data_IF_471120420223
#
_entry.id   IF_471120420223
#
_cell.length_a   1.000
_cell.length_b   1.000
_cell.length_c   1.000
_cell.angle_alpha   90.00
_cell.angle_beta   90.00
_cell.angle_gamma   90.00
#
_symmetry.space_group_name_H-M   'P 1'
#
loop_
_entity.id
_entity.type
_entity.pdbx_description
1 polymer ?
#
# COMPACT_ATOMS: atom_id res chain seq x y z
N UNK A 1 27.72 -5.08 16.89
CA UNK A 1 28.10 -6.70 16.83
C UNK A 1 27.10 -7.21 15.85
N UNK A 2 27.20 -8.13 14.49
CA UNK A 2 26.44 -9.02 14.00
C UNK A 2 25.49 -9.80 14.63
N UNK A 3 24.32 -10.14 14.55
CA UNK A 3 23.85 -11.36 15.49
C UNK A 3 23.64 -12.65 14.61
N UNK A 4 22.86 -12.57 13.38
CA UNK A 4 22.70 -13.61 12.46
C UNK A 4 22.20 -12.90 11.31
N UNK A 5 23.05 -13.68 10.55
CA UNK A 5 22.61 -13.68 9.16
C UNK A 5 21.82 -14.79 8.18
N UNK A 6 20.70 -15.00 7.85
CA UNK A 6 19.53 -15.98 7.04
C UNK A 6 20.43 -15.80 5.32
N UNK A 7 19.99 -16.87 4.80
CA UNK A 7 20.02 -17.19 3.24
C UNK A 7 19.02 -18.30 2.77
N UNK A 8 18.04 -18.12 2.29
CA UNK A 8 17.23 -18.94 1.87
C UNK A 8 17.72 -19.93 1.37
N UNK A 9 16.63 -21.14 1.27
CA UNK A 9 17.29 -22.30 0.33
C UNK A 9 17.54 -22.28 -0.90
N UNK A 10 16.22 -21.27 -1.34
CA UNK A 10 15.90 -21.23 -2.94
C UNK A 10 17.80 -20.41 -3.62
N UNK A 11 18.35 -19.26 -2.70
CA UNK A 11 19.50 -18.77 -3.11
C UNK A 11 20.73 -19.91 -3.09
N UNK A 12 20.87 -20.65 -2.02
CA UNK A 12 22.03 -21.57 -1.55
C UNK A 12 22.01 -21.99 -2.91
N UNK A 13 20.58 -23.09 -3.15
CA UNK A 13 20.25 -23.96 -4.59
C UNK A 13 21.12 -23.69 -5.40
N UNK A 14 20.40 -22.22 -6.01
CA UNK A 14 20.68 -21.35 -7.28
C UNK A 14 22.13 -21.79 -8.18
N UNK A 15 22.93 -22.21 -7.90
CA UNK A 15 24.06 -21.55 -7.83
C UNK A 15 24.51 -20.26 -8.19
N UNK A 16 23.89 -19.10 -8.01
CA UNK A 16 23.94 -17.66 -8.30
C UNK A 16 24.95 -17.07 -7.23
N UNK A 17 25.36 -17.50 -6.07
CA UNK A 17 26.16 -16.88 -5.12
C UNK A 17 27.37 -16.14 -5.04
N UNK A 18 28.06 -17.06 -6.17
CA UNK A 18 29.62 -16.72 -6.72
C UNK A 18 29.52 -15.51 -7.81
N UNK A 19 28.06 -14.82 -8.25
CA UNK A 19 28.06 -14.12 -8.73
C UNK A 19 28.11 -12.64 -7.98
N UNK A 20 27.76 -13.05 -6.94
CA UNK A 20 27.67 -11.61 -6.23
C UNK A 20 29.42 -11.13 -5.68
N UNK A 21 30.46 -12.10 -5.72
CA UNK A 21 31.61 -11.76 -6.17
C UNK A 21 32.23 -11.32 -7.59
N UNK A 22 31.80 -11.17 -8.63
CA UNK A 22 31.71 -10.86 -10.03
C UNK A 22 32.43 -9.87 -9.89
N UNK A 23 33.25 -9.06 -10.41
CA UNK A 23 33.98 -7.39 -10.60
C UNK A 23 32.89 -7.10 -11.11
N UNK A 24 32.86 -7.55 -12.12
CA UNK A 24 31.20 -7.03 -13.54
C UNK A 24 29.95 -7.48 -13.11
N UNK A 25 29.71 -8.05 -12.05
CA UNK A 25 28.46 -7.71 -11.27
C UNK A 25 27.48 -6.59 -11.81
N UNK A 26 26.39 -7.09 -12.25
CA UNK A 26 25.15 -6.55 -12.79
C UNK A 26 24.16 -6.61 -11.42
N UNK A 27 23.24 -5.50 -11.22
CA UNK A 27 22.36 -5.75 -9.80
C UNK A 27 21.34 -6.68 -10.32
N UNK A 28 21.62 -7.71 -9.57
CA UNK A 28 20.44 -8.95 -8.91
C UNK A 28 19.74 -8.86 -7.72
N UNK A 29 18.38 -8.80 -8.00
CA UNK A 29 17.74 -9.00 -6.54
C UNK A 29 18.10 -10.85 -5.86
N UNK A 30 17.93 -10.65 -5.03
CA UNK A 30 18.45 -11.66 -3.86
C UNK A 30 17.39 -11.65 -2.84
N UNK A 31 17.52 -11.30 -1.78
CA UNK A 31 16.08 -10.93 -0.97
C UNK A 31 15.75 -9.39 -0.55
N UNK A 32 15.29 -9.35 -1.75
CA UNK A 32 14.49 -7.84 -1.98
C UNK A 32 13.42 -7.56 -1.17
N UNK A 33 12.50 -8.27 -1.09
CA UNK A 33 11.47 -8.10 -0.32
C UNK A 33 11.37 -7.31 1.42
N UNK A 34 10.76 -6.72 2.07
CA UNK A 34 10.61 -5.91 3.45
C UNK A 34 10.01 -7.19 4.11
N UNK A 35 10.97 -7.67 5.12
CA UNK A 35 11.07 -8.15 6.40
C UNK A 35 9.95 -7.59 6.80
N UNK A 36 8.61 -8.65 7.60
CA UNK A 36 8.04 -7.85 9.09
C UNK A 36 7.95 -8.73 10.01
N UNK A 37 8.62 -8.13 11.40
CA UNK A 37 8.69 -8.43 12.73
C UNK A 37 6.75 -8.55 13.69
N UNK A 38 6.19 -9.41 14.18
CA UNK A 38 5.51 -9.57 14.80
C UNK A 38 5.42 -10.62 15.74
N UNK A 39 5.22 -10.00 16.86
CA UNK A 39 4.53 -10.73 17.83
C UNK A 39 4.08 -11.55 17.71
N UNK A 40 3.59 -12.99 18.23
CA UNK A 40 2.46 -14.02 18.07
C UNK A 40 2.63 -14.97 19.60
N UNK A 41 1.25 -15.44 19.42
CA UNK A 41 0.98 -16.31 20.92
C UNK A 41 0.77 -17.72 20.22
N UNK A 42 2.47 -18.24 20.62
CA UNK A 42 2.41 -19.84 20.32
C UNK A 42 2.56 -20.88 21.77
N UNK A 43 1.83 -21.59 21.82
CA UNK A 43 2.11 -22.90 22.68
C UNK A 43 1.98 -22.29 24.33
N UNK A 44 1.12 -21.23 24.47
CA UNK A 44 0.81 -20.60 25.91
C UNK A 44 2.53 -19.69 26.26
N UNK A 45 2.57 -18.81 25.57
CA UNK A 45 4.36 -17.95 25.27
C UNK A 45 4.13 -17.19 24.02
N UNK A 46 4.36 -16.32 24.33
CA UNK A 46 4.35 -14.70 23.40
C UNK A 46 5.72 -15.28 23.24
N UNK A 47 6.24 -15.00 21.61
CA UNK A 47 7.20 -14.86 20.75
C UNK A 47 7.22 -13.83 19.58
N UNK A 48 8.88 -13.61 19.13
CA UNK A 48 8.49 -12.52 17.87
C UNK A 48 9.20 -13.48 16.55
N UNK A 49 8.23 -13.55 15.84
CA UNK A 49 8.50 -13.95 14.37
C UNK A 49 8.78 -12.99 13.19
N UNK A 50 9.99 -13.11 12.84
CA UNK A 50 10.24 -12.37 11.45
C UNK A 50 10.06 -13.13 10.07
N UNK A 51 9.12 -12.73 9.35
CA UNK A 51 8.89 -13.46 7.88
C UNK A 51 8.76 -12.15 7.02
N UNK A 52 9.68 -13.23 6.35
CA UNK A 52 9.98 -12.13 4.86
C UNK A 52 9.79 -12.91 3.21
N UNK A 53 10.17 -12.36 2.58
CA UNK A 53 9.94 -12.68 0.56
C UNK A 53 11.56 -12.65 0.34
N UNK A 54 11.23 -13.05 -1.15
CA UNK A 54 12.74 -12.90 -1.79
C UNK A 54 12.76 -11.57 -2.57
N UNK A 55 11.17 -10.74 -2.47
CA UNK A 55 10.95 -9.78 -3.35
C UNK A 55 10.92 -10.29 -5.00
N UNK A 56 11.62 -9.58 -5.91
CA UNK A 56 12.13 -9.52 -7.12
C UNK A 56 13.54 -10.60 -7.12
N UNK A 57 13.83 -11.24 -6.18
CA UNK A 57 15.01 -12.51 -6.34
C UNK A 57 14.65 -13.59 -6.34
N UNK A 58 13.62 -13.95 -5.77
CA UNK A 58 12.77 -15.63 -5.88
C UNK A 58 11.53 -15.72 -5.55
N UNK A 59 10.75 -16.99 -4.92
CA UNK A 59 9.66 -16.78 -5.16
C UNK A 59 9.56 -17.48 -3.35
N UNK A 60 10.68 -17.57 -2.54
CA UNK A 60 10.03 -18.17 -1.79
C UNK A 60 9.72 -16.92 -0.56
N UNK A 61 8.68 -17.50 0.26
CA UNK A 61 8.28 -16.51 1.81
C UNK A 61 8.92 -17.73 2.57
N UNK A 62 9.50 -16.95 3.71
CA UNK A 62 10.31 -17.46 4.86
C UNK A 62 10.08 -17.05 6.09
N UNK A 63 9.69 -17.63 7.29
CA UNK A 63 9.89 -17.14 8.73
C UNK A 63 10.79 -17.70 9.42
N UNK A 64 11.46 -16.61 10.60
CA UNK A 64 12.06 -17.09 11.67
C UNK A 64 11.55 -16.84 12.85
N UNK A 65 11.88 -17.52 14.03
CA UNK A 65 11.90 -16.97 15.46
C UNK A 65 12.94 -16.47 15.88
N UNK A 66 12.78 -14.93 15.85
CA UNK A 66 13.81 -14.00 16.65
C UNK A 66 13.60 -13.37 17.88
N UNK A 67 12.56 -14.13 18.65
CA UNK A 67 12.50 -13.94 19.82
C UNK A 67 13.76 -13.74 20.60
N UNK A 68 14.71 -14.48 20.84
CA UNK A 68 16.14 -13.90 20.98
C UNK A 68 17.32 -14.18 20.31
N UNK A 69 17.45 -12.54 19.30
CA UNK A 69 18.75 -13.02 18.59
C UNK A 69 20.01 -13.21 18.86
N UNK A 70 20.42 -13.27 20.03
CA UNK A 70 21.69 -13.72 20.61
C UNK A 70 21.79 -15.32 20.82
N UNK A 71 20.54 -16.17 21.03
CA UNK A 71 21.04 -17.60 20.78
C UNK A 71 20.06 -17.79 19.31
N UNK A 72 20.73 -17.45 17.99
CA UNK A 72 19.41 -17.57 16.78
C UNK A 72 20.38 -19.46 16.62
N UNK A 73 19.76 -19.86 16.09
CA UNK A 73 20.04 -21.68 15.78
C UNK A 73 19.65 -22.17 14.57
N UNK A 74 19.43 -23.30 14.40
CA UNK A 74 19.00 -23.68 12.78
C UNK A 74 17.29 -24.38 13.22
N UNK A 75 16.93 -24.09 14.79
CA UNK A 75 15.83 -24.18 14.78
C UNK A 75 14.73 -23.10 15.53
N UNK A 76 15.54 -22.02 15.05
CA UNK A 76 14.59 -20.46 15.15
C UNK A 76 14.53 -20.34 13.36
N UNK A 77 15.00 -21.18 12.54
CA UNK A 77 14.61 -21.24 11.06
C UNK A 77 13.01 -21.87 11.10
N UNK A 78 11.79 -21.24 11.03
CA UNK A 78 10.55 -22.32 10.79
C UNK A 78 10.60 -23.05 9.74
N UNK A 79 10.05 -22.31 8.32
CA UNK A 79 9.69 -22.56 7.32
C UNK A 79 10.32 -21.89 6.30
N UNK A 80 10.21 -22.40 5.04
CA UNK A 80 10.31 -22.39 3.66
C UNK A 80 8.90 -22.22 3.28
N UNK A 81 8.32 -21.39 2.24
CA UNK A 81 7.09 -21.88 1.86
C UNK A 81 7.03 -20.96 0.39
N UNK A 82 7.46 -22.00 -0.93
CA UNK A 82 7.42 -21.29 -2.74
C UNK A 82 5.98 -21.05 -2.85
N UNK A 83 6.58 -19.66 -2.90
CA UNK A 83 4.69 -18.81 -3.60
C UNK A 83 4.97 -19.57 -5.32
N UNK A 84 4.04 -19.47 -6.19
CA UNK A 84 3.69 -19.48 -7.63
C UNK A 84 4.43 -18.62 -8.46
N UNK A 85 4.81 -17.16 -7.36
CA UNK A 85 5.17 -15.88 -8.47
C UNK A 85 6.21 -15.27 -7.19
N UNK A 86 7.00 -14.15 -7.97
CA UNK A 86 7.93 -13.51 -7.47
C UNK A 86 6.77 -12.55 -5.99
N UNK A 87 7.36 -12.70 -4.91
CA UNK A 87 6.24 -12.14 -3.89
C UNK A 87 7.10 -10.64 -3.37
N UNK A 88 6.67 -9.90 -4.57
CA UNK A 88 6.94 -8.17 -4.34
C UNK A 88 6.77 -8.00 -2.78
N UNK A 89 5.16 -7.99 -2.82
CA UNK A 89 4.85 -7.26 -1.69
C UNK A 89 4.85 -7.25 0.28
N UNK A 90 4.60 -7.07 0.85
CA UNK A 90 5.13 -7.15 2.02
C UNK A 90 4.06 -8.11 2.54
N UNK A 91 4.47 -9.08 3.18
CA UNK A 91 3.13 -10.10 4.22
C UNK A 91 2.51 -9.34 5.11
N UNK A 92 2.11 -9.87 6.02
CA UNK A 92 0.69 -9.47 6.85
C UNK A 92 0.97 -10.43 8.23
N UNK A 93 1.26 -10.54 9.38
CA UNK A 93 0.56 -11.33 10.34
C UNK A 93 -0.62 -10.78 11.27
N UNK A 94 -0.97 -11.77 11.29
CA UNK A 94 -2.56 -11.69 11.98
C UNK A 94 -2.89 -12.77 12.80
N UNK A 95 -3.78 -12.72 13.89
CA UNK A 95 -4.41 -13.61 15.00
C UNK A 95 -5.77 -13.72 13.73
N UNK A 96 -6.13 -15.46 14.12
CA UNK A 96 -7.27 -15.68 12.80
C UNK A 96 -8.56 -16.32 13.48
N UNK A 97 -9.48 -16.21 12.66
CA UNK A 97 -10.98 -16.83 13.64
C UNK A 97 -11.00 -17.60 13.75
N UNK A 98 -9.83 -18.88 13.39
CA UNK A 98 -10.09 -20.50 13.99
C UNK A 98 -8.86 -20.10 15.66
N UNK A 99 -8.28 -19.35 15.64
CA UNK A 99 -7.57 -19.39 16.40
C UNK A 99 -6.20 -19.42 16.33
N UNK A 100 -5.90 -19.57 14.79
CA UNK A 100 -4.46 -19.38 14.50
C UNK A 100 -3.63 -18.12 14.38
N UNK A 101 -1.95 -18.44 14.09
CA UNK A 101 -1.84 -17.20 13.97
C UNK A 101 -1.53 -17.30 12.27
N UNK A 102 -1.65 -16.29 11.36
CA UNK A 102 -1.75 -16.47 10.07
C UNK A 102 -0.77 -15.36 9.30
N UNK A 103 0.18 -16.35 8.55
CA UNK A 103 0.77 -15.21 7.53
C UNK A 103 -0.01 -15.16 6.19
N UNK A 104 -0.55 -14.10 6.01
CA UNK A 104 -1.31 -13.59 4.87
C UNK A 104 -0.23 -13.13 4.00
N UNK A 105 -0.63 -13.88 2.70
CA UNK A 105 0.36 -13.49 1.35
C UNK A 105 -0.17 -13.12 0.33
N UNK A 106 0.48 -12.50 -0.63
CA UNK A 106 0.05 -12.98 -2.06
C UNK A 106 1.12 -13.73 -2.38
N UNK A 107 0.48 -14.86 -3.97
CA UNK A 107 0.48 -15.73 -4.44
C UNK A 107 2.11 -15.34 -5.31
N UNK A 108 2.43 -14.06 -5.53
CA UNK A 108 3.49 -13.54 -6.10
C UNK A 108 2.98 -12.91 -7.88
N UNK A 109 3.50 -12.28 -8.39
CA UNK A 109 3.82 -12.06 -9.65
C UNK A 109 4.13 -12.39 -10.66
N UNK A 110 3.98 -12.83 -11.76
CA UNK A 110 4.71 -13.68 -12.86
C UNK A 110 4.56 -15.37 -12.86
N UNK A 111 3.41 -15.61 -12.26
CA UNK A 111 2.95 -16.94 -11.49
C UNK A 111 2.55 -18.02 -12.74
N UNK A 112 2.49 -17.34 -14.03
CA UNK A 112 1.64 -18.01 -14.95
C UNK A 112 0.76 -18.92 -14.69
N UNK A 113 0.04 -18.40 -13.46
CA UNK A 113 -1.50 -18.87 -12.88
C UNK A 113 -1.91 -17.85 -12.98
N UNK A 114 -2.92 -17.80 -11.92
CA UNK A 114 -4.16 -16.84 -11.33
C UNK A 114 -3.54 -15.99 -10.57
N UNK A 115 -4.29 -14.69 -9.80
CA UNK A 115 -3.81 -13.71 -8.63
C UNK A 115 -4.51 -15.07 -7.70
N UNK A 116 -3.44 -15.38 -6.71
CA UNK A 116 -3.93 -15.81 -5.81
C UNK A 116 -3.42 -15.11 -3.96
N UNK A 117 -4.05 -15.90 -3.62
CA UNK A 117 -3.93 -15.48 -2.15
C UNK A 117 -3.80 -16.28 -0.73
N UNK A 118 -2.37 -16.21 0.18
CA UNK A 118 -2.32 -17.91 1.01
C UNK A 118 -2.56 -17.15 2.06
N UNK A 119 -2.77 -17.85 3.15
CA UNK A 119 -2.98 -17.70 4.69
C UNK A 119 -2.22 -19.28 4.73
N UNK A 120 -0.77 -18.94 5.60
CA UNK A 120 -0.12 -19.87 5.92
C UNK A 120 -0.23 -19.81 7.45
N UNK A 121 -0.05 -21.48 8.12
CA UNK A 121 0.45 -20.79 9.53
C UNK A 121 1.36 -20.67 9.93
N UNK A 122 2.28 -19.70 11.00
CA UNK A 122 2.98 -18.87 11.35
C UNK A 122 4.06 -20.39 12.10
N UNK A 123 3.39 -20.58 12.39
CA UNK A 123 4.21 -22.45 13.39
C UNK A 123 5.04 -23.09 12.32
N UNK A 124 4.71 -23.62 11.15
CA UNK A 124 5.13 -24.63 10.62
C UNK A 124 4.89 -23.99 9.19
N UNK A 125 4.34 -23.50 8.73
CA UNK A 125 3.81 -22.84 7.16
C UNK A 125 2.91 -23.83 6.36
N UNK A 126 2.26 -24.21 7.26
CA UNK A 126 1.17 -25.21 6.49
C UNK A 126 0.40 -24.09 6.01
N UNK A 127 -0.59 -24.65 4.74
CA UNK A 127 -1.59 -23.91 4.13
C UNK A 127 -2.58 -23.65 4.61
N UNK A 128 -3.27 -22.61 5.53
CA UNK A 128 -4.85 -22.98 6.68
C UNK A 128 -5.84 -22.54 5.32
N UNK A 129 -5.47 -21.75 4.51
CA UNK A 129 -6.30 -21.70 3.33
C UNK A 129 -5.56 -20.67 2.42
N UNK A 130 -6.04 -21.15 0.63
CA UNK A 130 -5.90 -20.44 -0.48
C UNK A 130 -7.30 -19.73 -0.90
N UNK A 131 -6.86 -18.95 -1.62
CA UNK A 131 -7.68 -18.01 -2.70
C UNK A 131 -7.45 -18.26 -3.93
N UNK A 132 -8.11 -18.83 -5.12
CA UNK A 132 -7.68 -18.33 -6.25
C UNK A 132 -8.60 -17.08 -6.85
N UNK A 133 -8.28 -16.17 -7.51
CA UNK A 133 -8.79 -15.54 -8.32
C UNK A 133 -9.29 -15.34 -9.34
N UNK A 134 -8.97 -16.43 -10.02
CA UNK A 134 -8.77 -16.85 -11.42
C UNK A 134 -8.11 -15.75 -12.40
N UNK A 135 -7.61 -16.13 -13.76
CA UNK A 135 -7.07 -15.05 -14.43
C UNK A 135 -7.19 -14.11 -14.82
N UNK A 136 -5.58 -13.16 -14.86
CA UNK A 136 -6.29 -11.85 -15.10
C UNK A 136 -6.39 -11.85 -16.52
N UNK A 137 -6.69 -10.43 -16.92
CA UNK A 137 -7.20 -9.71 -18.70
C UNK A 137 -5.54 -8.77 -18.87
N UNK A 138 -4.97 -8.43 -18.17
CA UNK A 138 -3.38 -7.94 -18.49
C UNK A 138 -2.62 -8.36 -17.68
N UNK A 139 -2.56 -9.45 -16.65
CA UNK A 139 -1.76 -9.68 -15.79
C UNK A 139 -2.36 -10.40 -14.68
N UNK A 140 -1.17 -11.21 -14.42
CA UNK A 140 -1.55 -11.88 -12.76
C UNK A 140 -0.73 -11.54 -11.78
N UNK A 141 -1.33 -11.77 -10.16
CA UNK A 141 -0.70 -11.22 -9.28
C UNK A 141 -1.05 -9.98 -8.28
N UNK A 142 -1.46 -10.59 -7.30
CA UNK A 142 -2.27 -9.82 -6.21
C UNK A 142 -1.30 -8.83 -5.55
N UNK A 143 -1.79 -7.66 -5.39
CA UNK A 143 -0.73 -6.60 -4.30
C UNK A 143 -0.49 -7.34 -3.07
N UNK A 144 0.12 -6.77 -1.95
CA UNK A 144 0.04 -6.80 -0.76
C UNK A 144 -0.82 -6.56 0.21
N UNK A 145 -1.26 -7.90 0.53
CA UNK A 145 -2.68 -8.05 1.67
C UNK A 145 -2.90 -6.95 2.81
N UNK A 146 -4.20 -6.54 3.26
CA UNK A 146 -3.91 -6.05 4.86
C UNK A 146 -5.13 -6.58 5.40
N UNK A 147 -4.78 -6.94 6.57
CA UNK A 147 -5.57 -7.71 7.12
C UNK A 147 -6.31 -6.56 7.85
N UNK A 148 -7.51 -6.54 8.13
CA UNK A 148 -8.84 -5.61 8.98
C UNK A 148 -9.66 -6.02 9.82
N UNK A 149 -9.45 -5.81 11.13
CA UNK A 149 -10.56 -6.12 12.29
C UNK A 149 -11.27 -5.08 12.38
N UNK A 150 -12.32 -5.19 12.82
CA UNK A 150 -13.73 -4.43 12.38
C UNK A 150 -14.39 -4.30 13.83
N UNK A 151 -14.14 -4.89 14.80
CA UNK A 151 -14.78 -5.29 16.16
C UNK A 151 -13.63 -5.26 17.26
N UNK A 152 -12.18 -5.03 16.94
CA UNK A 152 -11.45 -4.47 17.74
C UNK A 152 -11.24 -5.43 18.65
N UNK A 153 -11.25 -6.83 18.16
CA UNK A 153 -10.60 -7.80 19.16
C UNK A 153 -9.24 -8.29 19.08
N UNK A 154 -8.91 -8.03 18.17
CA UNK A 154 -7.56 -8.21 17.06
C UNK A 154 -7.02 -9.74 16.45
N UNK A 155 -8.20 -9.85 15.82
CA UNK A 155 -8.72 -11.18 15.35
C UNK A 155 -9.38 -10.15 13.86
N UNK A 156 -8.23 -10.71 12.84
CA UNK A 156 -8.63 -10.34 11.34
C UNK A 156 -9.91 -11.02 10.67
N UNK A 157 -10.75 -10.17 10.46
CA UNK A 157 -12.41 -10.55 9.97
C UNK A 157 -12.39 -9.93 8.51
N UNK A 158 -11.15 -9.09 7.91
CA UNK A 158 -11.55 -8.86 6.20
C UNK A 158 -10.37 -9.01 5.50
N UNK A 159 -9.58 -9.61 4.89
CA UNK A 159 -8.93 -9.07 3.96
C UNK A 159 -8.90 -8.17 2.74
N UNK A 160 -7.82 -7.00 2.12
CA UNK A 160 -8.16 -6.52 1.34
C UNK A 160 -7.04 -6.24 0.41
N UNK A 161 -6.52 -6.56 -0.96
CA UNK A 161 -5.63 -6.62 -1.89
C UNK A 161 -6.62 -6.16 -2.81
N UNK A 162 -5.43 -5.23 -3.69
CA UNK A 162 -5.95 -4.84 -5.17
C UNK A 162 -4.71 -5.84 -6.12
N UNK A 163 -5.17 -6.05 -7.60
CA UNK A 163 -4.18 -6.76 -8.63
C UNK A 163 -3.72 -6.02 -9.85
N UNK A 164 -3.08 -6.48 -10.52
CA UNK A 164 -2.35 -6.07 -11.78
C UNK A 164 -3.52 -5.67 -12.63
N UNK A 165 -4.57 -6.75 -12.54
CA UNK A 165 -6.01 -6.09 -13.24
C UNK A 165 -7.12 -4.80 -12.91
N UNK A 166 -6.11 -4.26 -11.99
CA UNK A 166 -7.34 -3.22 -11.32
C UNK A 166 -8.26 -3.53 -10.49
N UNK A 167 -8.04 -4.92 -10.29
CA UNK A 167 -9.32 -5.30 -8.94
C UNK A 167 -8.56 -5.11 -7.84
N UNK A 168 -9.84 -4.59 -6.76
CA UNK A 168 -9.63 -4.54 -5.59
C UNK A 168 -10.61 -5.65 -4.79
N UNK A 169 -10.14 -6.40 -4.28
CA UNK A 169 -10.28 -8.04 -3.75
C UNK A 169 -11.15 -7.29 -2.17
N UNK A 170 -11.84 -8.54 -1.61
CA UNK A 170 -12.45 -8.55 -0.13
C UNK A 170 -12.41 -10.10 0.30
N UNK A 171 -11.73 -10.96 1.04
CA UNK A 171 -11.79 -11.44 1.46
C UNK A 171 -12.48 -11.85 3.22
N UNK A 172 -13.62 -12.10 3.08
CA UNK A 172 -14.43 -12.84 4.01
C UNK A 172 -13.59 -13.89 4.95
N UNK A 173 -12.94 -13.26 6.08
CA UNK A 173 -12.46 -14.53 7.42
C UNK A 173 -13.17 -14.64 8.92
N UNK A 174 -14.29 -13.76 9.05
CA UNK A 174 -15.22 -13.90 9.98
C UNK A 174 -15.85 -15.09 10.42
N UNK A 175 -15.75 -15.95 9.81
CA UNK A 175 -16.53 -17.06 10.39
C UNK A 175 -14.97 -18.16 10.86
N UNK A 176 -16.12 -18.56 12.21
CA UNK A 176 -14.78 -19.22 12.96
C UNK A 176 -14.14 -20.62 12.23
N UNK A 177 -14.94 -20.84 11.53
CA UNK A 177 -14.07 -22.14 10.51
C UNK A 177 -13.44 -21.93 9.31
N UNK A 178 -12.51 -22.06 9.06
CA UNK A 178 -11.89 -21.85 7.93
C UNK A 178 -12.36 -22.22 6.70
N UNK A 179 -13.33 -23.41 6.64
CA UNK A 179 -13.78 -23.96 5.40
C UNK A 179 -14.82 -22.76 4.74
N UNK A 180 -15.00 -22.03 5.69
CA UNK A 180 -16.33 -20.92 5.78
C UNK A 180 -15.64 -19.40 5.03
N UNK A 181 -14.81 -19.18 4.79
CA UNK A 181 -13.93 -18.38 4.80
C UNK A 181 -13.83 -18.26 2.96
N UNK A 182 -14.26 -17.16 2.21
CA UNK A 182 -14.39 -17.09 1.26
C UNK A 182 -13.94 -15.31 0.39
N UNK A 183 -14.01 -15.37 -0.77
CA UNK A 183 -13.75 -14.19 -1.49
C UNK A 183 -15.08 -13.31 -1.77
N UNK A 184 -15.36 -12.32 -0.65
CA UNK A 184 -16.12 -11.49 -0.62
C UNK A 184 -17.75 -11.29 -1.91
N UNK A 185 -18.19 -10.38 -1.80
CA UNK A 185 -19.16 -10.67 -2.98
C UNK A 185 -19.73 -11.51 -4.47
N UNK A 186 -19.53 -12.81 -3.54
CA UNK A 186 -19.90 -13.93 -4.39
C UNK A 186 -18.89 -14.06 -5.22
N UNK A 187 -17.39 -14.11 -4.84
CA UNK A 187 -16.65 -14.55 -5.50
C UNK A 187 -15.86 -13.50 -6.61
N UNK A 188 -16.42 -11.97 -6.35
CA UNK A 188 -16.10 -10.84 -7.00
C UNK A 188 -14.99 -9.56 -6.32
N UNK A 189 -14.93 -9.02 -7.15
CA UNK A 189 -13.85 -7.80 -6.24
C UNK A 189 -14.81 -6.90 -6.17
N UNK A 190 -14.45 -6.03 -4.56
CA UNK A 190 -15.30 -5.17 -4.29
C UNK A 190 -15.47 -3.77 -5.80
N UNK A 191 -14.06 -3.75 -6.33
CA UNK A 191 -13.97 -2.45 -7.08
C UNK A 191 -13.38 -2.65 -8.09
N UNK A 192 -13.43 -2.28 -9.66
CA UNK A 192 -12.23 -2.31 -10.39
C UNK A 192 -12.26 -1.23 -10.99
N UNK A 193 -10.70 -1.01 -10.73
CA UNK A 193 -10.05 0.18 -11.36
C UNK A 193 -10.40 0.99 -12.73
N UNK A 194 -10.57 1.68 -13.54
CA UNK A 194 -10.62 1.59 -15.05
C UNK A 194 -10.63 3.33 -15.34
N UNK A 195 -9.69 3.74 -16.23
CA UNK A 195 -8.92 4.80 -17.03
C UNK A 195 -10.69 4.99 -17.58
N UNK A 196 -11.55 5.48 -17.61
CA UNK A 196 -12.78 6.14 -17.95
C UNK A 196 -14.19 5.81 -17.66
N UNK A 197 -15.25 4.95 -18.65
CA UNK A 197 -16.02 4.89 -18.23
C UNK A 197 -16.89 3.55 -18.08
N UNK A 198 -17.14 3.26 -16.80
CA UNK A 198 -17.62 1.46 -16.60
C UNK A 198 -18.87 1.54 -16.72
N UNK A 199 -19.28 1.09 -18.33
CA UNK A 199 -20.09 0.62 -19.45
C UNK A 199 -21.07 -0.64 -18.77
N UNK A 200 -20.72 -0.80 -17.56
CA UNK A 200 -21.16 -2.31 -16.94
C UNK A 200 -20.29 -2.66 -15.81
N UNK A 201 -20.96 -3.14 -14.21
CA UNK A 201 -19.98 -3.97 -13.05
C UNK A 201 -18.69 -4.54 -13.87
N UNK A 202 -17.83 -4.32 -13.60
CA UNK A 202 -16.76 -4.73 -13.64
C UNK A 202 -16.10 -4.80 -15.45
N UNK A 203 -16.93 -3.74 -16.07
CA UNK A 203 -16.75 -3.87 -17.30
C UNK A 203 -15.39 -3.19 -18.17
N UNK A 204 -14.32 -3.31 -17.45
CA UNK A 204 -13.18 -2.17 -17.69
C UNK A 204 -12.52 -2.99 -18.99
N UNK A 205 -12.22 -2.62 -20.20
CA UNK A 205 -11.21 -2.91 -21.02
C UNK A 205 -10.14 -3.06 -20.80
N UNK A 206 -9.23 -4.22 -21.45
CA UNK A 206 -7.99 -4.42 -20.82
C UNK A 206 -6.92 -3.36 -21.17
N UNK A 207 -6.89 -2.54 -22.30
CA UNK A 207 -6.07 -1.33 -22.33
C UNK A 207 -6.84 0.06 -21.36
N UNK A 208 -7.42 0.01 -20.60
CA UNK A 208 -8.17 0.77 -19.44
C UNK A 208 -8.31 0.44 -18.23
N UNK A 209 -7.46 -0.95 -18.04
CA UNK A 209 -7.43 -1.63 -16.72
C UNK A 209 -6.39 -0.64 -16.25
N UNK A 210 -6.62 0.05 -14.34
CA UNK A 210 -5.54 -0.03 -13.79
C UNK A 210 -4.93 -0.68 -12.39
N UNK A 211 -3.80 -0.68 -13.27
CA UNK A 211 -3.12 -2.07 -11.99
C UNK A 211 -3.07 -1.97 -10.50
N UNK A 212 -3.62 -2.52 -9.08
CA UNK A 212 -3.11 -2.26 -8.25
C UNK A 212 -1.75 -2.68 -7.53
N UNK A 213 -0.93 -2.51 -7.49
CA UNK A 213 0.09 -2.73 -6.95
C UNK A 213 0.80 -2.70 -5.32
N UNK A 214 0.15 -1.10 -4.98
CA UNK A 214 0.40 -0.51 -3.55
C UNK A 214 -0.38 -1.91 -2.61
N UNK A 215 0.15 -1.81 -1.27
CA UNK A 215 -0.48 -1.73 -0.38
C UNK A 215 -1.92 -1.19 0.02
N UNK A 216 -3.18 -1.50 -0.38
CA UNK A 216 -4.67 -0.79 0.27
C UNK A 216 -4.17 -0.30 1.66
N UNK A 217 -4.72 0.74 2.05
CA UNK A 217 -5.09 1.59 3.46
C UNK A 217 -6.46 0.97 3.87
N UNK A 218 -6.59 0.82 4.98
CA UNK A 218 -8.26 0.80 5.63
C UNK A 218 -8.66 1.55 6.38
N UNK A 219 -9.62 2.57 6.45
CA UNK A 219 -9.89 3.25 7.44
C UNK A 219 -11.95 2.86 7.92
N UNK A 220 -12.21 3.20 9.28
CA UNK A 220 -13.26 3.66 9.51
C UNK A 220 -13.96 4.09 8.38
N UNK A 221 -15.41 3.67 7.78
CA UNK A 221 -16.13 4.60 6.86
C UNK A 221 -17.08 5.92 7.42
N UNK A 222 -17.59 6.67 6.61
CA UNK A 222 -18.59 7.53 7.15
C UNK A 222 -19.63 7.53 8.51
N UNK A 223 -19.75 8.25 9.34
CA UNK A 223 -20.39 8.11 10.97
C UNK A 223 -19.95 6.73 11.24
N UNK A 224 -18.39 6.28 10.91
CA UNK A 224 -18.28 4.72 12.08
C UNK A 224 -18.99 3.89 11.28
N UNK A 225 -19.52 3.70 10.44
CA UNK A 225 -20.05 2.73 9.02
C UNK A 225 -19.21 2.21 8.24
N UNK A 226 -18.76 0.87 7.74
CA UNK A 226 -18.34 0.00 6.81
C UNK A 226 -16.99 0.66 6.88
N UNK A 227 -16.18 0.52 5.80
CA UNK A 227 -14.78 0.71 5.90
C UNK A 227 -14.72 1.82 4.68
N UNK A 228 -14.18 2.60 4.89
CA UNK A 228 -12.90 3.11 3.46
C UNK A 228 -11.59 2.71 2.77
N UNK A 229 -11.34 2.59 2.33
CA UNK A 229 -10.36 1.55 1.40
C UNK A 229 -9.51 2.59 0.30
N UNK A 230 -8.13 2.57 0.70
CA UNK A 230 -7.48 3.47 -0.45
C UNK A 230 -6.43 3.22 -0.94
N UNK A 231 -6.63 3.10 -2.39
CA UNK A 231 -5.69 2.73 -3.19
C UNK A 231 -5.04 3.72 -4.27
N UNK A 232 -3.89 3.80 -4.26
CA UNK A 232 -3.68 4.00 -5.70
C UNK A 232 -3.41 3.03 -6.86
N UNK A 233 -3.23 3.97 -8.07
CA UNK A 233 -3.36 2.82 -9.55
C UNK A 233 -1.57 3.25 -9.78
N UNK A 234 -1.15 1.95 -11.08
CA UNK A 234 0.21 1.75 -11.88
C UNK A 234 0.64 0.95 -11.25
N UNK A 235 2.09 0.47 -11.75
CA UNK A 235 2.72 -0.51 -11.48
C UNK A 235 4.16 0.98 -11.46
N UNK A 236 5.33 0.33 -10.85
CA UNK A 236 6.59 0.62 -10.96
C UNK A 236 8.18 -0.51 -10.53
N UNK A 237 7.46 -1.60 -10.52
CA UNK A 237 8.03 -2.87 -10.56
C UNK A 237 8.25 -4.00 -11.25
N UNK A 238 8.24 -3.48 -12.58
CA UNK A 238 8.82 -4.35 -13.46
C UNK A 238 9.15 -3.16 -14.87
N UNK A 239 10.11 -4.55 -15.93
CA UNK A 239 10.82 -3.79 -16.52
C UNK A 239 10.07 -3.38 -17.87
N UNK A 240 10.17 -1.87 -18.10
CA UNK A 240 9.44 -1.15 -19.13
C UNK A 240 8.90 0.03 -18.31
N UNK A 241 8.28 0.21 -16.64
CA UNK A 241 7.23 1.15 -16.37
C UNK A 241 8.26 2.13 -16.14
N UNK A 242 9.25 2.68 -16.73
CA UNK A 242 9.63 3.79 -16.40
C UNK A 242 9.29 4.74 -18.20
N UNK A 243 8.91 3.65 -18.81
CA UNK A 243 8.63 4.69 -19.98
C UNK A 243 6.92 4.85 -20.05
N UNK A 244 6.60 6.19 -20.88
CA UNK A 244 5.01 6.81 -20.57
C UNK A 244 4.79 6.92 -22.06
N UNK A 245 3.94 6.10 -22.65
CA UNK A 245 3.00 6.45 -24.01
C UNK A 245 1.78 7.55 -23.79
N UNK A 246 1.59 7.95 -24.85
CA UNK A 246 0.06 8.67 -24.55
C UNK A 246 -0.83 8.01 -24.56
N UNK A 247 -0.86 6.68 -24.90
CA UNK A 247 -1.97 5.54 -25.10
C UNK A 247 -2.72 5.28 -23.79
N UNK A 248 -1.39 5.14 -22.72
CA UNK A 248 -1.66 4.65 -21.88
C UNK A 248 -2.97 4.78 -20.69
N UNK A 249 -2.99 4.30 -19.98
CA UNK A 249 -4.32 4.63 -19.38
C UNK A 249 -3.67 5.68 -18.03
N UNK A 250 -4.86 6.59 -17.88
CA UNK A 250 -4.58 7.60 -16.76
C UNK A 250 -4.66 6.61 -15.34
N UNK A 251 -3.54 7.22 -14.56
CA UNK A 251 -3.89 6.27 -13.73
C UNK A 251 -4.73 7.54 -12.48
N UNK A 252 -5.27 6.78 -11.19
CA UNK A 252 -6.01 7.42 -10.35
C UNK A 252 -5.78 7.16 -8.97
N UNK A 253 -6.08 7.65 -7.94
CA UNK A 253 -5.96 7.72 -6.93
C UNK A 253 -7.68 7.25 -6.57
N UNK A 254 -8.00 6.05 -5.77
CA UNK A 254 -9.39 5.84 -5.41
C UNK A 254 -9.14 5.94 -3.87
N UNK A 255 -10.94 5.93 -3.22
CA UNK A 255 -11.17 5.58 -1.98
C UNK A 255 -12.40 5.28 -2.01
N UNK A 256 -12.55 3.90 -1.29
CA UNK A 256 -13.85 3.05 -1.60
C UNK A 256 -14.46 3.22 -0.50
N UNK A 257 -15.88 3.33 -0.71
CA UNK A 257 -16.74 2.66 0.96
C UNK A 257 -17.26 1.62 0.31
N UNK A 258 -17.05 0.53 1.41
CA UNK A 258 -17.89 -0.41 1.98
C UNK A 258 -18.56 -0.23 2.82
N UNK A 259 -19.77 -0.19 2.87
CA UNK A 259 -20.73 -0.46 3.48
C UNK A 259 -20.71 -1.44 4.70
N UNK A 260 -20.23 -2.75 4.30
CA UNK A 260 -20.18 -3.99 4.91
C UNK A 260 -21.46 -4.46 4.64
N UNK A 261 -22.08 -4.03 3.41
CA UNK A 261 -23.80 -4.96 3.56
C UNK A 261 -23.32 -6.19 2.82
N UNK A 262 -24.01 -7.38 3.07
CA UNK A 262 -24.48 -8.21 2.28
C UNK A 262 -24.96 -7.61 0.89
N UNK A 263 -24.14 -6.96 -0.32
CA UNK A 263 -24.19 -6.50 -1.61
C UNK A 263 -23.62 -7.72 -2.67
N UNK A 264 -24.08 -8.11 -3.42
CA UNK A 264 -23.45 -8.89 -4.81
C UNK A 264 -22.89 -7.64 -5.98
N UNK A 265 -23.71 -6.63 -5.91
CA UNK A 265 -22.92 -5.73 -6.40
C UNK A 265 -21.54 -4.81 -6.65
N UNK A 266 -20.80 -4.43 -7.26
CA UNK A 266 -19.51 -3.89 -7.01
C UNK A 266 -19.73 -2.02 -7.03
N UNK A 267 -18.76 -1.58 -6.40
CA UNK A 267 -18.89 -0.46 -6.49
C UNK A 267 -18.55 0.11 -7.99
N UNK A 268 -18.79 1.06 -8.65
CA UNK A 268 -18.61 1.45 -10.11
C UNK A 268 -18.28 3.09 -9.52
N UNK A 269 -17.25 3.69 -10.43
CA UNK A 269 -16.58 4.62 -11.02
C UNK A 269 -17.64 5.70 -10.75
N UNK A 270 -18.54 5.58 -11.28
CA UNK A 270 -19.77 6.57 -11.83
C UNK A 270 -20.32 6.57 -10.25
N UNK A 271 -20.54 6.07 -9.20
CA UNK A 271 -20.93 6.33 -7.86
C UNK A 271 -19.82 7.14 -7.20
N UNK A 272 -18.82 7.43 -7.34
CA UNK A 272 -17.83 7.86 -6.75
C UNK A 272 -17.61 9.31 -7.14
N UNK A 273 -17.05 10.37 -5.87
CA UNK A 273 -17.04 11.61 -5.97
C UNK A 273 -15.72 11.88 -6.62
N UNK A 274 -15.75 12.58 -8.36
CA UNK A 274 -14.69 13.64 -8.89
C UNK A 274 -14.36 14.14 -8.31
N UNK A 275 -12.54 14.09 -7.54
CA UNK A 275 -12.01 14.98 -7.64
C UNK A 275 -10.74 15.56 -8.43
N UNK A 276 -10.35 16.23 -8.63
CA UNK A 276 -9.27 17.37 -9.70
C UNK A 276 -8.55 18.23 -9.34
N UNK A 277 -7.06 17.71 -10.02
CA UNK A 277 -6.36 18.96 -9.21
C UNK A 277 -6.60 20.40 -10.66
N UNK A 278 -6.58 21.02 -9.48
CA UNK A 278 -7.39 22.77 -9.74
C UNK A 278 -6.30 23.51 -10.27
N UNK A 279 -4.69 23.35 -9.07
CA UNK A 279 -3.78 24.42 -9.81
C UNK A 279 -2.61 22.97 -9.48
N UNK A 280 -1.65 23.73 -10.48
CA UNK A 280 -0.38 23.22 -10.08
C UNK A 280 0.76 23.92 -10.95
N UNK A 281 1.76 24.44 -9.64
CA UNK A 281 3.02 24.98 -9.96
C UNK A 281 4.49 24.35 -9.77
N UNK A 282 5.31 24.24 -9.72
CA UNK A 282 6.54 24.05 -9.59
C UNK A 282 6.85 22.96 -7.98
N UNK A 283 6.28 23.69 -7.07
CA UNK A 283 6.56 23.24 -5.64
C UNK A 283 4.92 22.86 -5.28
N UNK A 284 4.03 23.27 -5.92
CA UNK A 284 2.67 23.26 -4.82
C UNK A 284 1.51 22.71 -6.01
N UNK A 285 0.46 21.93 -5.40
CA UNK A 285 -1.20 21.62 -6.21
C UNK A 285 -2.02 21.99 -5.33
N UNK A 286 -3.18 22.58 -5.60
CA UNK A 286 -4.29 22.55 -4.91
C UNK A 286 -5.11 21.70 -6.03
N UNK A 287 -6.32 21.18 -5.08
CA UNK A 287 -7.23 19.79 -5.60
C UNK A 287 -8.76 20.86 -4.73
N UNK A 288 -9.73 19.99 -6.09
CA UNK A 288 -11.33 20.79 -5.63
C UNK A 288 -11.51 20.59 -3.84
N UNK A 289 -12.63 21.40 -3.80
CA UNK A 289 -13.32 21.08 -2.46
C UNK A 289 -14.59 20.51 -2.56
N UNK A 290 -14.65 19.78 -3.27
CA UNK A 290 -16.43 18.96 -3.76
C UNK A 290 -16.67 18.14 -2.52
N UNK A 291 -17.69 17.94 -1.94
CA UNK A 291 -18.10 17.24 -1.00
C UNK A 291 -18.67 16.32 -1.55
N UNK A 292 -19.21 15.94 -2.75
CA UNK A 292 -19.82 14.74 -3.56
C UNK A 292 -21.14 14.36 -3.14
N UNK A 293 -21.73 13.38 -3.65
CA UNK A 293 -23.14 13.28 -2.98
C UNK A 293 -23.18 12.38 -1.93
N UNK A 294 -24.48 13.08 -1.27
CA UNK A 294 -25.22 11.86 0.22
C UNK A 294 -24.70 10.64 -0.06
N UNK A 295 -25.31 10.09 -1.30
CA UNK A 295 -25.01 8.37 -1.77
C UNK A 295 -23.75 7.88 -2.43
N UNK A 296 -22.51 8.59 -2.20
CA UNK A 296 -21.64 8.58 -3.10
C UNK A 296 -20.65 7.09 -2.37
N UNK A 297 -20.31 6.59 -2.96
CA UNK A 297 -19.56 5.25 -2.46
C UNK A 297 -18.26 5.33 -2.30
N UNK A 298 -17.73 6.85 -2.42
CA UNK A 298 -16.11 6.94 -2.03
C UNK A 298 -15.66 7.90 -3.29
N UNK A 299 -14.79 8.33 -3.44
CA UNK A 299 -14.40 9.36 -4.12
C UNK A 299 -12.78 8.62 -5.19
N UNK A 300 -13.05 9.31 -6.04
CA UNK A 300 -11.46 9.15 -7.01
C UNK A 300 -10.84 10.74 -7.43
N UNK A 301 -9.49 10.62 -7.73
CA UNK A 301 -8.67 11.68 -8.35
C UNK A 301 -7.97 11.06 -9.34
N UNK A 302 -8.50 11.55 -10.56
CA UNK A 302 -7.61 11.18 -11.55
C UNK A 302 -6.09 12.11 -11.46
N UNK A 303 -4.80 11.35 -11.83
CA UNK A 303 -3.29 11.58 -11.82
C UNK A 303 -2.90 12.15 -13.65
N UNK A 304 -3.79 13.55 -13.05
CA UNK A 304 -3.10 14.00 -14.16
C UNK A 304 -3.55 15.88 -13.79
N UNK A 305 -2.26 16.24 -14.54
CA UNK A 305 -2.10 17.64 -14.21
C UNK A 305 -3.08 18.75 -14.88
N UNK A 306 -3.41 19.76 -14.44
CA UNK A 306 -4.16 21.06 -15.11
C UNK A 306 -3.56 21.54 -15.96
N UNK A 307 -4.79 22.01 -16.96
CA UNK A 307 -4.68 22.90 -18.22
C UNK A 307 -3.65 22.69 -19.38
N UNK A 308 -2.45 22.85 -19.83
CA UNK A 308 -1.66 22.26 -20.63
C UNK A 308 -0.67 21.40 -20.16
N UNK A 309 -0.48 20.74 -18.77
CA UNK A 309 0.27 19.47 -17.86
C UNK A 309 0.06 18.69 -18.73
N UNK A 310 -1.50 18.38 -18.73
CA UNK A 310 -1.91 16.94 -19.07
C UNK A 310 -1.92 15.65 -18.65
N UNK A 311 -1.25 14.29 -19.28
CA UNK A 311 -1.47 12.88 -18.99
C UNK A 311 0.92 13.08 -19.22
N UNK A 312 0.84 12.90 -17.66
CA UNK A 312 2.37 12.48 -17.78
C UNK A 312 2.68 10.75 -17.42
N UNK A 313 1.87 10.39 -17.29
CA UNK A 313 2.12 8.95 -16.81
C UNK A 313 2.59 8.51 -15.21
N UNK A 314 1.79 9.36 -14.47
CA UNK A 314 1.58 9.96 -12.67
C UNK A 314 1.06 8.61 -12.71
N UNK A 315 1.13 8.04 -10.86
CA UNK A 315 0.86 6.67 -10.44
C UNK A 315 1.17 6.96 -9.13
N UNK A 316 0.33 5.84 -8.47
CA UNK A 316 0.35 5.63 -7.05
C UNK A 316 0.88 4.16 -6.90
N UNK A 317 1.69 4.15 -6.52
CA UNK A 317 2.75 2.71 -5.95
C UNK A 317 3.07 2.27 -4.92
N UNK A 318 2.95 3.59 -4.00
CA UNK A 318 3.52 3.43 -2.63
C UNK A 318 2.57 3.46 -1.81
N UNK A 319 2.64 2.60 -0.65
CA UNK A 319 1.44 2.64 0.72
C UNK A 319 0.79 4.53 1.06
N UNK A 320 -0.37 3.92 1.29
CA UNK A 320 -0.96 5.42 1.45
C UNK A 320 -1.09 5.58 3.32
N UNK A 321 -0.77 6.46 3.95
CA UNK A 321 -1.16 6.91 5.34
C UNK A 321 -2.42 7.24 5.29
N UNK A 322 -3.41 6.79 6.46
CA UNK A 322 -4.39 7.58 7.34
C UNK A 322 -3.88 8.29 8.51
N UNK A 323 -4.50 9.24 9.06
CA UNK A 323 -3.35 9.93 10.01
C UNK A 323 -4.66 10.91 10.36
N UNK A 324 -5.39 10.81 11.66
CA UNK A 324 -6.12 12.38 12.25
C UNK A 324 -7.46 12.95 10.93
N UNK A 325 -7.89 11.40 10.21
CA UNK A 325 -9.02 12.04 9.16
C UNK A 325 -8.79 12.46 7.77
N UNK A 326 -6.79 12.64 7.51
CA UNK A 326 -6.75 12.55 6.24
C UNK A 326 -5.53 11.63 5.52
N UNK A 327 -5.70 11.57 4.26
CA UNK A 327 -4.72 10.28 3.75
C UNK A 327 -3.37 11.36 2.99
N UNK A 328 -3.27 10.95 3.35
CA UNK A 328 -1.51 11.03 2.76
C UNK A 328 -0.80 10.25 1.76
N UNK A 329 -0.42 10.58 0.51
CA UNK A 329 -0.10 9.36 -0.59
C UNK A 329 0.92 9.99 -1.11
N UNK A 330 2.13 9.66 -1.61
CA UNK A 330 3.14 10.18 -2.48
C UNK A 330 2.50 9.34 -3.63
N UNK A 331 2.78 10.12 -5.13
CA UNK A 331 2.91 10.06 -6.23
C UNK A 331 4.29 9.67 -6.95
N UNK A 332 4.19 9.00 -8.00
CA UNK A 332 5.32 9.76 -8.89
C UNK A 332 4.82 9.90 -10.68
N UNK A 333 5.87 10.16 -11.04
CA UNK A 333 6.01 10.42 -12.95
C UNK A 333 7.29 9.87 -13.14
N UNK A 334 7.38 9.16 -13.57
CA UNK A 334 8.35 8.54 -14.39
C UNK A 334 8.46 9.12 -15.30
N UNK A 335 10.40 9.19 -15.03
CA UNK A 335 11.37 9.69 -16.22
C UNK A 335 12.43 8.71 -16.85
N UNK A 336 12.52 8.80 -18.29
CA UNK A 336 13.62 7.99 -18.34
C UNK A 336 14.98 8.11 -18.70
N UNK A 337 14.88 9.42 -18.21
CA UNK A 337 16.41 10.28 -18.39
C UNK A 337 17.29 9.65 -17.38
N UNK A 338 18.23 9.07 -17.74
CA UNK A 338 19.21 8.52 -16.67
C UNK A 338 19.67 9.41 -15.64
N UNK A 339 19.37 10.39 -15.78
CA UNK A 339 20.26 11.87 -15.01
C UNK A 339 19.05 12.36 -14.09
N UNK A 340 17.64 11.71 -14.45
CA UNK A 340 16.40 12.68 -13.36
C UNK A 340 15.98 11.94 -12.35
N UNK A 341 17.39 11.21 -11.80
CA UNK A 341 16.73 10.18 -10.54
C UNK A 341 15.25 8.85 -10.33
N UNK A 342 14.99 8.37 -12.16
CA UNK A 342 14.01 7.90 -12.38
C UNK A 342 12.59 8.70 -12.54
N UNK A 343 12.57 9.93 -12.18
CA UNK A 343 11.36 10.38 -12.20
C UNK A 343 11.36 11.63 -10.72
N UNK A 344 9.84 12.46 -10.86
CA UNK A 344 9.97 13.19 -9.92
C UNK A 344 8.07 12.79 -9.12
N UNK A 345 8.22 13.13 -8.09
CA UNK A 345 6.81 13.23 -7.27
C UNK A 345 6.52 13.68 -6.76
N UNK A 346 5.10 13.66 -5.87
CA UNK A 346 3.94 14.74 -5.18
C UNK A 346 4.00 13.99 -4.01
N UNK A 347 4.29 14.30 -2.50
CA UNK A 347 3.44 13.90 -1.64
C UNK A 347 1.88 14.80 -1.31
N UNK A 348 0.79 13.83 -1.70
CA UNK A 348 -0.79 14.58 -1.70
C UNK A 348 -0.91 14.38 -0.45
N UNK A 349 -2.02 15.07 0.03
CA UNK A 349 -2.71 15.72 1.56
C UNK A 349 -4.00 16.39 0.84
N UNK A 350 -4.88 15.15 1.83
CA UNK A 350 -6.40 15.60 1.40
C UNK A 350 -7.19 14.60 2.33
N UNK A 351 -8.50 15.03 2.43
CA UNK A 351 -9.65 14.72 3.32
C UNK A 351 -9.89 13.39 2.99
N UNK A 352 -9.59 12.61 4.01
CA UNK A 352 -9.85 11.12 3.93
C UNK A 352 -11.63 10.60 3.45
N UNK A 353 -12.26 11.39 3.96
CA UNK A 353 -13.79 10.55 3.36
C UNK A 353 -14.49 11.30 2.10
N UNK A 354 -14.13 12.46 1.62
CA UNK A 354 -14.18 12.75 0.59
C UNK A 354 -13.43 13.33 -0.45
N UNK A 355 -12.01 12.98 -0.13
CA UNK A 355 -11.11 13.73 -1.15
C UNK A 355 -10.64 15.18 -1.22
N UNK A 356 -11.39 15.87 -0.87
CA UNK A 356 -11.37 17.17 -0.98
C UNK A 356 -9.90 17.95 -0.48
N UNK A 357 -10.20 19.39 -0.92
CA UNK A 357 -8.67 19.90 0.13
C UNK A 357 -8.94 20.02 1.35
N UNK A 358 -8.26 20.07 2.09
CA UNK A 358 -8.39 20.13 4.02
C UNK A 358 -8.25 21.56 3.96
N UNK A 359 -9.02 22.09 4.81
CA UNK A 359 -9.38 24.08 5.06
C UNK A 359 -9.69 23.56 6.78
N UNK A 360 -9.34 24.12 7.61
CA UNK A 360 -7.97 25.74 7.16
C UNK A 360 -6.63 24.58 6.46
N UNK A 361 -5.45 25.32 5.31
CA UNK A 361 -4.68 24.74 5.34
C UNK A 361 -3.78 23.76 6.12
N UNK A 362 -2.99 22.64 5.81
CA UNK A 362 -2.12 21.13 6.44
C UNK A 362 -0.43 21.78 6.57
N UNK A 363 0.03 22.59 5.19
CA UNK A 363 1.07 22.79 5.13
C UNK A 363 1.95 24.20 5.29
N UNK A 364 2.53 24.09 6.11
CA UNK A 364 3.99 25.72 5.98
C UNK A 364 4.35 25.79 4.95
N UNK A 365 3.98 26.27 4.25
CA UNK A 365 4.20 26.73 2.40
C UNK A 365 5.45 27.97 2.67
N UNK A 366 5.41 28.85 3.25
CA UNK A 366 6.00 29.94 3.43
C UNK A 366 7.08 29.86 4.42
N UNK A 367 6.89 29.07 5.37
CA UNK A 367 8.47 28.58 6.22
C UNK A 367 8.56 29.56 7.24
N UNK A 368 7.20 30.02 7.58
CA UNK A 368 7.71 31.04 9.01
C UNK A 368 7.10 30.39 10.01
N UNK A 369 6.60 29.22 10.09
CA UNK A 369 6.51 28.45 11.58
C UNK A 369 5.17 28.47 11.69
N UNK A 370 4.63 28.87 11.37
CA UNK A 370 2.88 29.20 11.96
C UNK A 370 2.06 28.28 10.22
N UNK A 371 0.67 27.60 10.81
CA UNK A 371 -0.10 27.63 9.31
C UNK A 371 -1.34 27.81 9.41
N UNK A 372 -1.40 29.36 8.64
CA UNK A 372 -2.69 29.94 8.88
C UNK A 372 -3.14 30.14 7.39
N UNK A 373 -3.95 31.89 6.73
CA UNK A 373 -4.46 31.83 6.00
C UNK A 373 -2.97 32.14 4.88
N UNK A 374 -2.24 33.00 5.30
CA UNK A 374 -0.38 33.14 4.38
C UNK A 374 -0.21 31.43 3.51
N UNK A 375 -0.83 30.68 3.96
CA UNK A 375 -0.52 29.07 3.50
C UNK A 375 -1.29 29.15 2.35
N UNK A 376 -2.18 29.98 1.57
CA UNK A 376 -2.57 29.82 0.82
C UNK A 376 -2.24 29.97 -0.84
N UNK A 377 -2.53 28.79 -1.78
CA UNK A 377 -1.94 28.85 -2.63
C UNK A 377 -2.65 29.16 -3.92
N UNK A 378 -2.65 30.84 -4.12
CA UNK A 378 -3.64 30.95 -4.88
C UNK A 378 -5.36 30.82 -4.76
N UNK A 379 -5.09 31.29 -2.81
CA UNK A 379 -6.65 31.26 -2.61
C UNK A 379 -6.48 30.02 -2.40
N UNK A 380 -6.88 28.94 -2.51
CA UNK A 380 -7.00 27.32 -2.27
C UNK A 380 -6.19 26.99 -1.03
N UNK A 381 -6.34 26.28 0.01
CA UNK A 381 -5.21 25.36 0.69
C UNK A 381 -4.33 24.08 0.09
N UNK A 382 -3.19 24.22 -0.04
CA UNK A 382 -2.64 23.21 -0.73
C UNK A 382 -2.43 21.80 -0.37
N UNK A 383 -2.53 20.99 -1.47
CA UNK A 383 -3.01 19.65 -1.06
C UNK A 383 -2.04 18.66 -1.88
N UNK A 384 -1.05 19.33 -2.13
CA UNK A 384 0.47 18.52 -3.15
C UNK A 384 1.59 19.18 -2.46
N UNK A 385 2.90 18.83 -2.49
CA UNK A 385 4.07 19.71 -2.68
C UNK A 385 5.13 18.43 -3.41
N UNK A 386 5.55 19.16 -4.34
CA UNK A 386 6.52 18.91 -4.77
C UNK A 386 8.18 19.12 -4.26
N UNK A 387 8.51 17.79 -3.24
CA UNK A 387 10.05 17.37 -2.32
C UNK A 387 11.14 18.00 -3.50
N UNK A 388 10.90 17.97 -5.28
CA UNK A 388 12.04 18.29 -5.64
C UNK A 388 13.23 17.05 -5.46
N UNK A 389 13.13 15.99 -5.21
CA UNK A 389 14.71 15.04 -4.44
C UNK A 389 13.58 13.73 -5.38
N UNK A 390 13.35 13.94 -6.52
CA UNK A 390 13.18 12.78 -7.08
C UNK A 390 11.98 11.41 -6.92
N UNK A 391 12.27 10.40 -7.01
CA UNK A 391 10.95 9.11 -6.70
C UNK A 391 10.78 8.85 -5.10
N UNK A 392 10.16 9.67 -4.20
CA UNK A 392 9.44 9.12 -2.88
C UNK A 392 8.59 8.32 -2.73
N UNK A 393 9.00 7.61 -1.48
CA UNK A 393 8.27 6.35 -0.98
C UNK A 393 7.38 6.98 -0.29
N UNK A 394 6.22 6.34 0.50
CA UNK A 394 5.52 6.74 1.89
C UNK A 394 6.49 7.74 2.99
N UNK A 395 5.91 8.76 3.36
CA UNK A 395 6.36 9.86 4.27
C UNK A 395 6.63 8.71 5.88
N UNK A 396 7.73 9.08 6.45
CA UNK A 396 7.53 8.80 7.99
C UNK A 396 6.87 10.54 8.53
N UNK A 397 6.33 10.22 9.64
CA UNK A 397 5.49 11.43 10.24
C UNK A 397 6.34 11.19 11.58
N UNK A 398 6.78 12.66 12.23
CA UNK A 398 7.20 12.52 13.61
C UNK A 398 6.56 13.67 14.36
N UNK A 399 6.47 12.94 15.42
CA UNK A 399 5.98 13.75 16.30
C UNK A 399 6.86 14.74 17.15
N UNK A 400 6.42 16.16 16.62
CA UNK A 400 7.39 17.48 17.14
C UNK A 400 7.58 17.44 18.83
N UNK A 401 8.63 16.73 19.00
CA UNK A 401 8.60 16.89 20.85
C UNK A 401 8.36 18.25 21.77
N UNK A 402 8.61 19.08 20.60
CA UNK A 402 8.62 20.58 21.14
C UNK A 402 8.06 21.52 20.04
N UNK A 403 7.17 21.73 19.65
CA UNK A 403 6.68 22.31 18.03
C UNK A 403 5.40 22.86 18.05
N UNK A 404 4.82 22.78 19.60
CA UNK A 404 3.18 23.13 19.45
C UNK A 404 2.16 21.61 18.98
N UNK A 405 1.29 22.19 18.34
CA UNK A 405 0.35 20.90 17.34
C UNK A 405 0.88 21.12 16.58
N UNK A 406 2.13 21.24 15.85
CA UNK A 406 2.73 20.63 14.80
C UNK A 406 3.24 19.26 14.66
N UNK A 407 3.41 18.14 13.35
CA UNK A 407 3.89 17.30 13.04
C UNK A 407 5.10 17.24 11.74
N UNK A 408 6.04 16.40 11.94
CA UNK A 408 7.16 16.63 10.61
C UNK A 408 7.15 15.41 9.96
N UNK A 409 6.82 15.91 8.45
CA UNK A 409 6.75 14.46 7.65
C UNK A 409 7.97 14.69 6.78
N UNK A 410 8.68 13.78 7.01
CA UNK A 410 10.26 13.48 6.35
C UNK A 410 10.05 12.40 5.13
N UNK A 411 9.90 12.65 3.98
CA UNK A 411 10.20 11.78 2.61
C UNK A 411 12.10 11.55 2.28
N UNK A 412 11.88 10.40 2.14
CA UNK A 412 13.21 10.05 1.32
C UNK A 412 13.63 9.66 -0.37
N UNK A 413 14.44 10.64 -1.39
CA UNK A 413 14.14 10.49 -2.68
C UNK A 413 15.06 9.85 -3.29
N UNK A 414 14.68 9.35 -4.35
CA UNK A 414 15.70 8.69 -5.42
C UNK A 414 17.04 9.49 -5.69
N UNK A 415 17.02 10.61 -5.37
CA UNK A 415 18.30 11.63 -5.63
C UNK A 415 19.48 11.16 -4.49
N UNK A 416 18.88 10.24 -3.15
CA UNK A 416 19.83 10.32 -1.80
C UNK A 416 19.13 11.61 -0.87
N UNK A 417 18.63 12.45 -1.52
CA UNK A 417 18.41 13.52 0.17
C UNK A 417 17.10 13.21 0.60
N UNK A 418 16.67 14.13 1.58
CA UNK A 418 15.65 13.80 2.89
C UNK A 418 15.24 15.31 2.95
N UNK A 419 13.70 15.28 2.44
CA UNK A 419 12.87 16.60 2.81
C UNK A 419 12.30 16.69 4.08
N UNK A 420 12.31 17.08 4.60
CA UNK A 420 10.94 17.18 6.00
C UNK A 420 10.02 18.74 5.83
N UNK A 421 8.67 18.22 5.95
CA UNK A 421 7.72 19.14 5.96
C UNK A 421 7.01 18.98 7.36
N UNK A 422 7.37 20.61 7.57
CA UNK A 422 6.22 21.09 8.83
C UNK A 422 4.64 21.35 8.22
N UNK A 423 3.86 20.57 9.10
CA UNK A 423 2.11 20.11 9.25
C UNK A 423 2.14 20.70 9.89
N UNK A 424 0.53 20.97 10.34
CA UNK A 424 -0.33 20.70 11.16
C UNK A 424 -0.93 19.20 11.59
N UNK A 425 -0.73 18.92 13.11
CA UNK A 425 -0.98 17.87 13.28
C UNK A 425 -2.65 17.71 13.23
N UNK A 426 -3.15 16.61 12.55
CA UNK A 426 -4.31 16.06 12.95
C UNK A 426 -5.33 15.90 14.45
N UNK A 427 -6.03 15.88 14.38
CA UNK A 427 -6.88 15.34 16.07
C UNK A 427 -5.91 14.82 16.45
N UNK A 428 -5.80 15.28 17.92
CA UNK A 428 -4.57 14.37 19.06
C UNK A 428 -5.25 13.51 19.12
N UNK A 429 -4.50 12.05 18.76
CA UNK A 429 -5.42 10.83 19.04
C UNK A 429 -4.01 10.21 19.82
N UNK A 430 -3.87 10.99 21.19
CA UNK A 430 -2.97 10.92 22.12
C UNK A 430 -2.11 9.38 22.62
N UNK A 431 -1.04 8.83 22.33
CA UNK A 431 0.03 7.37 22.75
C UNK A 431 -1.00 6.56 22.28
N UNK A 432 -0.63 6.14 20.73
CA UNK A 432 -1.68 4.81 20.80
C UNK A 432 -1.28 3.43 20.89
N UNK A 433 0.24 3.31 21.40
CA UNK A 433 1.09 2.31 21.91
C UNK A 433 2.01 3.15 22.74
N UNK A 434 2.43 2.36 23.80
CA UNK A 434 3.33 2.31 24.97
C UNK A 434 4.17 1.02 24.82
N UNK A 435 5.57 0.68 24.69
CA UNK A 435 6.39 -0.09 24.79
C UNK A 435 7.26 0.04 26.10
N UNK A 436 6.64 -0.71 27.25
CA UNK A 436 8.05 -0.10 28.53
C UNK A 436 9.21 -1.26 27.73
N UNK A 437 10.42 -0.21 27.94
CA UNK A 437 11.72 -0.61 28.05
C UNK A 437 12.24 -1.18 29.19
N UNK A 438 11.76 -1.94 29.94
CA UNK A 438 12.13 -2.05 31.55
C UNK A 438 11.96 -1.49 32.21
N UNK A 439 12.12 -1.90 33.77
CA UNK A 439 11.92 -0.66 35.26
C UNK A 439 13.34 -0.21 35.11
#
# INVERSE_FOLDING_TARGET
VEKFAYMPTEHVLSGQLPRLSDPNYKHRFFVDGTPVASDVYLGGSWKTYLVGTLGAGGRTVYALDITNPDSFSKSNIKWEFNAPGYVLGRPSVARMQDGSWGVIVAGGYESGQTSKLFILDISDGAVIKSFDLGGGTVGNGLSSPIPVDINVDRVADYVFAGDLDGNLWKFDLTASTKGSWGVAFGGKPLFTACDGSDAGAYACPAGKRQPITMRPQVGRGPYNQGMMVYFGTGSYAFSGDSAVASTDPKQSFYAIHDANEASTVPVKRSQLTKQSITFESAAFRTVSSTDGATDAKGWYLDLVSPGSGGFKGERAVSDPLLRGGRLIFPTLIPNTDPCEGGGSSWVMEMDALSGKAIDPPVFDVDGDGDIDEDDLVNGDPPAGINPDIGIIDTPNVIDGENTGDNEIKCVAGSTGRIECLQERTGDYQGRQSWRQIWP
#
